data_IF_702240496228
#
_entry.id   IF_702240496228
#
_cell.length_a   1.000
_cell.length_b   1.000
_cell.length_c   1.000
_cell.angle_alpha   90.00
_cell.angle_beta   90.00
_cell.angle_gamma   90.00
#
_symmetry.space_group_name_H-M   'P 1'
#
loop_
_entity.id
_entity.type
_entity.pdbx_description
1 polymer ?
#
# COMPACT_ATOMS: atom_id res chain seq x y z
N UNK A 1 -75.05 -7.91 -25.67
CA UNK A 1 -74.16 -7.51 -24.11
C UNK A 1 -73.68 -9.04 -24.27
N UNK A 2 -72.77 -9.64 -24.26
CA UNK A 2 -71.97 -10.73 -24.06
C UNK A 2 -70.78 -10.77 -23.22
N UNK A 3 -71.27 -12.01 -21.93
CA UNK A 3 -70.13 -11.92 -20.94
C UNK A 3 -69.53 -13.55 -21.28
N UNK A 4 -68.17 -12.99 -21.76
CA UNK A 4 -67.31 -14.29 -21.62
C UNK A 4 -66.96 -14.80 -20.84
N UNK A 5 -66.57 -15.98 -20.53
CA UNK A 5 -66.29 -17.14 -19.07
C UNK A 5 -65.18 -17.10 -19.96
N UNK A 6 -63.91 -16.81 -19.01
CA UNK A 6 -62.33 -17.07 -19.11
C UNK A 6 -62.43 -18.25 -18.39
N UNK A 7 -61.93 -19.63 -18.90
CA UNK A 7 -61.28 -20.69 -18.23
C UNK A 7 -60.08 -20.70 -17.79
N UNK A 8 -59.47 -20.13 -16.54
CA UNK A 8 -58.38 -20.49 -16.22
C UNK A 8 -58.04 -21.97 -15.96
N UNK A 9 -56.31 -22.19 -17.13
CA UNK A 9 -55.87 -23.29 -16.89
C UNK A 9 -54.72 -23.14 -16.03
N UNK A 10 -54.58 -24.20 -14.89
CA UNK A 10 -53.74 -24.09 -14.00
C UNK A 10 -52.50 -24.41 -14.60
N UNK A 11 -51.41 -24.44 -14.42
CA UNK A 11 -49.91 -24.73 -15.34
C UNK A 11 -49.61 -25.78 -14.27
N UNK A 12 -49.52 -27.19 -14.88
CA UNK A 12 -48.61 -27.74 -13.92
C UNK A 12 -46.31 -27.57 -14.13
N UNK A 13 -46.26 -26.80 -12.76
CA UNK A 13 -45.04 -26.67 -12.71
C UNK A 13 -43.95 -28.23 -12.62
N UNK A 14 -42.86 -28.10 -13.08
CA UNK A 14 -42.90 -29.91 -13.49
C UNK A 14 -41.89 -29.31 -12.01
N UNK A 15 -41.32 -30.37 -11.36
CA UNK A 15 -40.66 -30.81 -9.68
C UNK A 15 -38.93 -30.80 -10.17
N UNK A 16 -38.58 -30.43 -11.71
CA UNK A 16 -37.13 -29.85 -11.72
C UNK A 16 -36.83 -28.53 -11.46
N UNK A 17 -37.39 -27.35 -11.51
CA UNK A 17 -37.11 -26.11 -11.01
C UNK A 17 -36.39 -26.11 -9.51
N UNK A 18 -36.96 -27.44 -8.55
CA UNK A 18 -35.99 -27.08 -7.18
C UNK A 18 -34.61 -27.11 -6.98
N UNK A 19 -34.57 -28.34 -7.95
CA UNK A 19 -33.14 -28.94 -7.85
C UNK A 19 -32.52 -27.69 -8.40
N UNK A 20 -32.08 -26.65 -9.29
CA UNK A 20 -31.37 -25.58 -9.58
C UNK A 20 -31.23 -24.71 -8.44
N UNK A 21 -32.11 -24.45 -7.36
CA UNK A 21 -32.13 -23.60 -6.57
C UNK A 21 -31.24 -23.99 -4.99
N UNK A 22 -31.07 -25.80 -4.77
CA UNK A 22 -29.88 -25.73 -4.09
C UNK A 22 -28.75 -26.34 -4.28
N UNK A 23 -28.26 -26.47 -6.39
CA UNK A 23 -27.14 -26.80 -6.02
C UNK A 23 -26.12 -25.47 -6.49
N UNK A 24 -27.10 -24.26 -6.50
CA UNK A 24 -27.21 -23.11 -6.25
C UNK A 24 -26.60 -22.31 -5.20
N UNK A 25 -27.26 -22.71 -3.98
CA UNK A 25 -26.63 -22.66 -2.40
C UNK A 25 -25.48 -23.17 -2.23
N UNK A 26 -24.69 -24.32 -2.59
CA UNK A 26 -24.20 -25.27 -2.02
C UNK A 26 -22.46 -24.85 -2.68
N UNK A 27 -22.76 -23.99 -3.98
CA UNK A 27 -21.42 -23.35 -4.46
C UNK A 27 -20.62 -22.06 -3.40
N UNK A 28 -21.77 -21.03 -3.24
CA UNK A 28 -21.70 -20.06 -2.30
C UNK A 28 -20.68 -20.06 -1.02
N UNK A 29 -20.55 -21.14 -0.65
CA UNK A 29 -20.09 -22.02 0.60
C UNK A 29 -18.54 -22.12 1.23
N UNK A 30 -18.00 -21.94 -0.17
CA UNK A 30 -16.25 -22.35 0.08
C UNK A 30 -15.21 -20.82 0.24
N UNK A 31 -15.02 -20.84 1.60
CA UNK A 31 -14.06 -20.16 1.77
C UNK A 31 -14.21 -18.67 2.23
N UNK A 32 -14.73 -18.20 3.15
CA UNK A 32 -14.01 -16.84 3.46
C UNK A 32 -12.69 -17.41 4.55
N UNK A 33 -11.54 -17.57 4.04
CA UNK A 33 -10.46 -17.76 4.86
C UNK A 33 -9.96 -15.92 5.52
N UNK A 34 -11.11 -15.83 6.56
CA UNK A 34 -10.82 -14.57 7.22
C UNK A 34 -9.24 -15.37 7.78
N UNK A 35 -7.88 -14.85 6.99
CA UNK A 35 -6.96 -15.15 7.37
C UNK A 35 -6.49 -13.50 7.72
N UNK A 36 -6.23 -13.08 8.63
CA UNK A 36 -5.84 -11.79 9.42
C UNK A 36 -4.32 -12.23 8.77
N UNK A 37 -3.79 -11.76 7.51
CA UNK A 37 -2.44 -11.54 7.15
C UNK A 37 -2.42 -10.10 8.10
N UNK A 38 -1.40 -10.72 9.04
CA UNK A 38 -0.35 -9.16 9.35
C UNK A 38 0.23 -8.91 8.14
N UNK A 39 0.10 -7.49 7.93
CA UNK A 39 0.20 -6.61 7.23
C UNK A 39 1.57 -6.13 6.67
N UNK A 40 2.37 -6.49 8.12
CA UNK A 40 3.82 -6.72 7.58
C UNK A 40 4.10 -7.90 7.29
N UNK A 41 4.87 -7.72 6.37
CA UNK A 41 5.83 -8.91 5.39
C UNK A 41 7.03 -8.73 5.59
N UNK A 42 8.45 -8.71 6.67
CA UNK A 42 9.50 -8.80 6.20
C UNK A 42 10.49 -9.24 5.50
N UNK A 43 10.04 -9.78 4.61
CA UNK A 43 10.45 -9.80 2.94
C UNK A 43 10.70 -8.85 2.10
N UNK A 44 9.27 -7.92 2.11
CA UNK A 44 8.84 -7.07 1.39
C UNK A 44 9.17 -5.36 2.36
N UNK A 45 9.04 -5.38 3.91
CA UNK A 45 9.25 -4.21 4.08
C UNK A 45 10.10 -4.62 5.41
N UNK A 46 11.09 -3.63 5.48
CA UNK A 46 12.50 -3.35 6.06
C UNK A 46 11.65 -2.63 7.41
N UNK A 47 12.08 -2.91 8.45
CA UNK A 47 11.81 -2.19 9.93
C UNK A 47 12.62 -1.02 10.23
N UNK A 48 12.27 0.15 11.00
CA UNK A 48 13.24 1.36 10.99
C UNK A 48 14.20 0.89 12.02
N UNK A 49 13.82 -0.48 12.98
CA UNK A 49 15.04 -0.79 13.92
C UNK A 49 16.45 -1.67 13.06
N UNK A 50 15.86 -2.27 11.83
CA UNK A 50 16.88 -2.38 11.10
C UNK A 50 17.94 -1.52 10.40
N UNK A 51 17.36 -0.38 10.22
CA UNK A 51 17.98 0.47 9.42
C UNK A 51 19.23 1.02 10.41
N UNK A 52 20.47 1.63 9.63
CA UNK A 52 21.55 1.96 10.23
C UNK A 52 21.34 3.23 8.96
N UNK A 53 22.37 3.90 10.14
CA UNK A 53 23.38 4.99 9.04
C UNK A 53 24.70 4.22 7.95
N UNK A 54 24.51 4.96 6.61
CA UNK A 54 25.90 4.43 5.69
C UNK A 54 25.12 3.10 5.28
N UNK A 55 24.22 2.70 5.41
CA UNK A 55 22.90 1.76 4.22
C UNK A 55 22.77 2.63 3.43
N UNK A 56 23.28 1.55 1.93
CA UNK A 56 22.85 2.13 0.58
C UNK A 56 21.07 1.65 0.41
N UNK A 57 20.65 3.15 -0.41
CA UNK A 57 19.26 3.06 -0.39
C UNK A 57 19.08 3.22 -1.92
N UNK A 58 17.88 3.05 -2.15
CA UNK A 58 17.29 4.06 -3.98
C UNK A 58 15.96 4.13 -3.69
N UNK A 59 15.20 5.00 -4.50
CA UNK A 59 14.08 5.66 -4.72
C UNK A 59 14.16 5.19 -6.36
N UNK A 60 12.51 5.04 -6.81
CA UNK A 60 11.70 4.93 -7.93
C UNK A 60 11.02 5.90 -7.96
N UNK A 61 11.30 7.03 -8.95
CA UNK A 61 10.56 8.02 -9.09
C UNK A 61 10.35 8.53 -10.93
N UNK A 62 9.08 9.63 -11.65
CA UNK A 62 9.66 9.75 -12.38
C UNK A 62 9.59 11.10 -12.51
N UNK A 63 10.35 11.61 -13.30
CA UNK A 63 11.12 12.98 -13.53
C UNK A 63 11.09 13.67 -14.68
N UNK A 64 10.20 12.59 -15.44
CA UNK A 64 9.50 13.09 -17.15
C UNK A 64 8.38 11.86 -17.49
N UNK A 65 7.60 13.10 -17.96
CA UNK A 65 6.29 11.76 -18.60
C UNK A 65 5.64 10.69 -17.42
N UNK A 66 5.97 9.27 -17.65
CA UNK A 66 5.47 8.30 -17.44
C UNK A 66 6.64 7.06 -16.85
N UNK A 67 7.89 7.70 -17.36
CA UNK A 67 9.18 6.86 -17.23
C UNK A 67 9.87 6.43 -15.70
N UNK A 68 9.41 5.76 -15.22
CA UNK A 68 10.29 5.18 -13.64
C UNK A 68 11.77 4.84 -14.03
N UNK A 69 12.39 5.83 -13.25
CA UNK A 69 13.81 5.98 -13.11
C UNK A 69 13.91 5.57 -11.59
N UNK A 70 15.02 5.19 -11.26
CA UNK A 70 15.69 4.63 -10.19
C UNK A 70 16.85 5.40 -9.86
N UNK A 71 16.60 6.40 -8.63
CA UNK A 71 18.13 6.82 -8.24
C UNK A 71 18.86 5.87 -6.98
N UNK A 72 20.03 6.51 -6.86
CA UNK A 72 20.66 5.72 -5.96
C UNK A 72 20.62 7.31 -4.74
N UNK A 73 20.72 6.77 -3.52
CA UNK A 73 21.03 6.77 -1.83
C UNK A 73 21.19 6.71 -0.98
N UNK A 74 21.82 6.85 0.14
CA UNK A 74 22.55 6.93 1.46
C UNK A 74 21.77 7.30 2.47
N UNK A 75 21.51 6.08 3.57
CA UNK A 75 20.68 6.50 4.81
C UNK A 75 21.66 7.39 5.28
N UNK A 76 21.30 8.65 5.92
CA UNK A 76 22.57 9.80 6.83
C UNK A 76 22.06 9.50 8.53
N UNK A 77 20.47 9.36 8.51
CA UNK A 77 20.56 9.12 10.24
C UNK A 77 18.89 8.74 10.53
N UNK A 78 18.36 8.19 11.46
CA UNK A 78 17.29 8.02 11.86
C UNK A 78 16.74 9.47 12.69
N UNK A 79 15.81 9.89 12.07
CA UNK A 79 14.95 10.70 12.56
C UNK A 79 13.80 10.63 13.46
N UNK A 80 13.98 10.65 14.99
CA UNK A 80 13.04 9.95 15.90
C UNK A 80 11.97 11.37 16.40
N UNK A 81 10.98 11.00 16.53
CA UNK A 81 9.99 11.86 17.01
C UNK A 81 10.20 13.73 16.34
N UNK A 82 10.18 13.48 15.26
CA UNK A 82 10.12 14.60 14.57
C UNK A 82 8.83 15.36 14.41
N UNK A 83 7.87 14.40 14.47
CA UNK A 83 6.22 14.67 15.14
C UNK A 83 6.31 14.04 16.05
N UNK A 84 4.88 14.52 16.94
CA UNK A 84 4.24 13.44 17.99
C UNK A 84 4.02 12.54 16.88
N UNK A 85 4.65 10.84 17.61
CA UNK A 85 4.76 9.79 17.53
C UNK A 85 5.12 9.12 15.61
N UNK A 86 5.97 9.84 15.04
CA UNK A 86 6.24 9.64 14.13
C UNK A 86 7.58 9.92 13.45
N UNK A 87 8.09 8.92 13.10
CA UNK A 87 9.39 9.01 13.05
C UNK A 87 9.64 8.74 11.02
N UNK A 88 10.97 9.43 11.06
CA UNK A 88 11.80 9.62 9.68
C UNK A 88 12.68 9.38 9.05
N UNK A 89 13.27 8.63 8.07
CA UNK A 89 14.29 8.39 7.89
C UNK A 89 15.08 9.60 6.84
N UNK A 90 16.44 10.11 7.46
CA UNK A 90 17.19 10.95 6.41
C UNK A 90 18.20 10.28 6.03
N UNK A 91 17.95 10.50 4.59
CA UNK A 91 18.40 9.82 3.14
C UNK A 91 18.92 10.73 2.11
N UNK A 92 20.11 10.96 1.64
CA UNK A 92 20.96 12.06 0.91
C UNK A 92 20.85 11.37 -0.91
N UNK A 93 20.41 11.82 -1.63
CA UNK A 93 20.89 11.44 -3.08
C UNK A 93 22.00 11.25 -3.15
N UNK A 94 22.63 10.75 -3.94
CA UNK A 94 24.24 10.20 -4.00
C UNK A 94 24.44 10.11 -6.01
N UNK A 95 23.28 9.78 -6.58
CA UNK A 95 23.01 9.74 -7.81
C UNK A 95 24.06 11.10 -8.23
N UNK A 96 24.85 10.82 -9.56
CA UNK A 96 25.46 11.88 -10.44
C UNK A 96 25.01 13.56 -10.81
N UNK A 97 23.63 12.76 -11.60
CA UNK A 97 22.34 13.79 -11.91
C UNK A 97 22.40 14.40 -10.64
N UNK A 98 22.40 14.74 -9.34
CA UNK A 98 21.94 15.14 -8.52
C UNK A 98 22.46 15.76 -7.27
N UNK A 99 24.06 15.58 -7.69
CA UNK A 99 24.99 15.88 -7.14
C UNK A 99 25.03 17.94 -6.95
N UNK A 100 25.02 18.77 -5.44
CA UNK A 100 25.10 19.76 -5.52
C UNK A 100 23.49 20.76 -6.40
N UNK A 101 22.36 19.84 -6.88
CA UNK A 101 21.59 20.62 -7.07
C UNK A 101 20.44 20.98 -6.03
N UNK A 102 20.82 20.47 -4.50
CA UNK A 102 19.79 20.71 -3.77
C UNK A 102 18.62 19.63 -4.00
N UNK A 103 17.57 19.41 -3.10
CA UNK A 103 16.43 18.14 -3.36
C UNK A 103 16.02 18.55 -4.58
N UNK A 104 15.62 17.87 -5.34
CA UNK A 104 14.37 18.29 -6.47
C UNK A 104 13.37 17.78 -6.15
N UNK A 105 12.68 18.89 -6.51
CA UNK A 105 11.05 19.13 -6.38
C UNK A 105 9.61 18.00 -7.10
N UNK A 106 9.19 17.55 -6.57
CA UNK A 106 8.28 16.60 -6.92
C UNK A 106 8.59 15.35 -6.83
N UNK A 107 9.69 14.87 -6.04
CA UNK A 107 10.02 13.22 -5.54
C UNK A 107 8.76 13.01 -4.63
N UNK A 108 8.00 14.05 -3.75
CA UNK A 108 7.09 13.55 -3.00
C UNK A 108 5.90 12.37 -3.49
N UNK A 109 6.09 11.03 -2.52
CA UNK A 109 5.33 10.13 -2.46
C UNK A 109 6.46 8.73 -3.09
N UNK A 110 7.61 9.11 -3.54
CA UNK A 110 8.27 7.94 -4.58
C UNK A 110 8.64 6.96 -2.97
N UNK A 111 8.34 5.85 -3.87
CA UNK A 111 9.10 4.81 -2.79
C UNK A 111 10.27 4.70 -2.62
N UNK A 112 11.13 4.04 -1.79
CA UNK A 112 12.44 3.82 -1.31
C UNK A 112 12.61 2.77 -0.72
N UNK A 113 13.47 2.34 -0.89
CA UNK A 113 14.15 0.53 -0.54
C UNK A 113 15.78 0.49 -0.24
N UNK A 114 15.93 -0.04 0.92
CA UNK A 114 16.61 -0.68 1.30
C UNK A 114 17.01 -2.01 1.64
N UNK A 115 17.93 -2.44 0.89
CA UNK A 115 18.30 -3.75 0.97
C UNK A 115 17.22 -4.87 -0.05
N UNK A 116 16.96 -3.91 -0.97
CA UNK A 116 15.29 -4.67 -2.03
C UNK A 116 14.30 -4.40 -0.86
N UNK A 117 14.13 -4.04 0.15
CA UNK A 117 13.03 -4.19 0.99
C UNK A 117 12.68 -2.59 0.84
N UNK A 118 10.91 -2.17 0.79
CA UNK A 118 10.43 -1.08 1.05
C UNK A 118 10.30 -0.58 2.43
N UNK A 119 11.23 0.39 2.55
CA UNK A 119 11.71 0.88 3.58
C UNK A 119 10.20 2.45 3.75
N UNK A 120 10.13 2.83 2.61
CA UNK A 120 8.79 4.10 3.25
C UNK A 120 8.92 4.68 1.54
N UNK A 121 7.95 6.24 1.65
CA UNK A 121 8.50 7.01 0.64
C UNK A 121 9.09 8.38 0.73
N UNK A 122 9.19 9.41 0.01
CA UNK A 122 9.98 10.97 0.04
C UNK A 122 8.89 11.30 0.70
N UNK A 123 8.69 12.59 1.43
CA UNK A 123 7.87 13.18 1.98
C UNK A 123 8.34 14.64 2.24
N UNK A 124 9.21 14.94 2.81
CA UNK A 124 10.28 16.21 2.80
C UNK A 124 11.11 16.49 2.57
N UNK A 125 12.21 17.75 1.87
CA UNK A 125 13.28 18.12 1.72
C UNK A 125 13.53 19.00 2.46
N UNK A 126 15.06 19.02 2.47
CA UNK A 126 15.64 20.15 2.91
C UNK A 126 16.09 21.08 2.35
N UNK A 127 15.41 21.90 2.22
CA UNK A 127 15.24 23.42 0.49
C UNK A 127 16.24 23.91 0.64
N UNK A 128 17.15 24.28 1.79
CA UNK A 128 18.40 25.22 1.43
C UNK A 128 20.13 24.66 1.41
N UNK A 129 19.71 22.76 1.90
CA UNK A 129 20.60 22.22 1.58
C UNK A 129 20.98 21.87 0.13
N UNK A 130 22.94 22.11 0.08
CA UNK A 130 23.45 21.67 -1.83
C UNK A 130 23.35 20.52 -2.28
N UNK A 131 23.31 19.68 -0.62
CA UNK A 131 23.11 18.05 -1.17
C UNK A 131 21.69 18.11 -1.10
N UNK A 132 21.49 16.92 -2.05
CA UNK A 132 19.68 16.44 -2.21
C UNK A 132 19.76 15.55 -0.84
N UNK A 133 18.94 16.20 0.38
CA UNK A 133 18.45 15.40 1.56
C UNK A 133 17.13 14.97 1.09
N UNK A 134 16.40 14.58 1.77
CA UNK A 134 14.62 13.90 1.95
C UNK A 134 14.59 13.22 3.06
N UNK A 135 13.31 13.51 3.69
CA UNK A 135 12.96 12.75 4.74
C UNK A 135 12.50 10.97 4.24
N UNK A 136 11.81 10.35 4.57
CA UNK A 136 11.53 9.21 4.36
C UNK A 136 10.45 8.90 5.24
N UNK A 137 9.01 9.26 4.87
CA UNK A 137 8.21 8.84 6.03
C UNK A 137 8.22 7.07 5.76
N UNK A 138 7.82 6.44 6.76
CA UNK A 138 7.61 4.77 6.95
C UNK A 138 6.44 3.86 6.34
N UNK A 139 6.89 3.04 6.06
CA UNK A 139 6.28 2.27 5.20
C UNK A 139 5.55 1.50 6.37
N UNK A 140 6.10 1.20 7.50
CA UNK A 140 5.06 0.82 8.79
C UNK A 140 3.66 1.62 9.21
N UNK A 141 3.79 2.87 9.27
CA UNK A 141 3.32 3.98 9.41
C UNK A 141 1.74 4.10 8.65
N UNK A 142 2.51 3.67 7.06
CA UNK A 142 1.59 3.80 5.95
C UNK A 142 0.69 2.50 5.97
N UNK A 143 1.08 1.71 6.44
CA UNK A 143 0.42 0.54 6.66
C UNK A 143 -0.94 -0.09 7.74
N UNK A 144 -0.16 0.84 8.40
CA UNK A 144 -1.20 0.97 9.77
C UNK A 144 -1.96 1.87 9.70
N UNK A 145 -2.29 3.08 8.89
CA UNK A 145 -3.39 3.87 8.89
C UNK A 145 -3.89 3.21 7.58
N UNK A 146 -3.59 2.40 6.44
CA UNK A 146 -4.01 1.82 5.39
C UNK A 146 -5.30 0.80 5.60
N UNK A 147 -5.26 0.22 7.39
CA UNK A 147 -6.25 -0.23 7.85
C UNK A 147 -5.26 -1.93 7.43
N UNK A 148 -4.14 -2.19 7.53
CA UNK A 148 -3.63 -3.89 7.31
C UNK A 148 -3.47 -4.14 8.25
N UNK A 149 -2.89 -3.40 8.94
CA UNK A 149 -2.22 -3.10 10.59
C UNK A 149 -3.24 -3.08 11.70
N UNK A 150 -5.01 -3.19 11.70
CA UNK A 150 -5.94 -2.51 12.68
C UNK A 150 -6.04 -4.06 13.53
N UNK A 151 -5.78 -4.40 15.07
CA UNK A 151 -6.29 -5.07 15.79
C UNK A 151 -8.42 -4.64 15.87
N UNK A 152 -9.06 -5.99 15.11
CA UNK A 152 -10.29 -5.63 14.91
C UNK A 152 -10.97 -4.99 15.60
N UNK A 153 -11.99 -4.01 15.69
CA UNK A 153 -12.39 -2.68 16.45
C UNK A 153 -13.81 -3.12 16.43
N UNK A 154 -13.91 -4.71 16.97
CA UNK A 154 -15.07 -5.26 17.18
C UNK A 154 -15.23 -5.85 18.39
N UNK A 155 -14.25 -5.80 19.40
CA UNK A 155 -14.46 -6.19 21.26
C UNK A 155 -14.58 -4.94 22.12
N UNK A 156 -15.55 -4.04 21.75
CA UNK A 156 -15.91 -3.12 22.83
C UNK A 156 -17.68 -3.58 22.70
#
# INVERSE_FOLDING_TARGET
>A
MFKIKAKVKRPNLPLFTFYSLVLAGLLCAGGTSNATENAWDPAKYIDIDEIRPGMKAYCLTCYSGTKIEKFDMEVISIVRNYEPGRDSILVQGTDERFIHTGPVWGCSGSPVYIEGRMAGALATAYTYSKDPLYGVTLIKDMLRVGGVDRPNASAA
#
